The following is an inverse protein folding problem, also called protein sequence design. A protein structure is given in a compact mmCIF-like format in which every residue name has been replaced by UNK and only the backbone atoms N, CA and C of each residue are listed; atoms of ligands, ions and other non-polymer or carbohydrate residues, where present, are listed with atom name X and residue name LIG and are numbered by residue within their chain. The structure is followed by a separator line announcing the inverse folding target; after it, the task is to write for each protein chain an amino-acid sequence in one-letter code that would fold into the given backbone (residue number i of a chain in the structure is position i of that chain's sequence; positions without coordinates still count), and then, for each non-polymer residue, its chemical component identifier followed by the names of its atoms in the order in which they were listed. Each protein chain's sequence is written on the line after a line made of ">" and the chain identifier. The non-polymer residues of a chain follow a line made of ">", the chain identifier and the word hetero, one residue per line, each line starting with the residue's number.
data_IF_712008050093
#
_entry.id   IF_712008050093
#
_cell.length_a   1.000
_cell.length_b   1.000
_cell.length_c   1.000
_cell.angle_alpha   90.00
_cell.angle_beta   90.00
_cell.angle_gamma   90.00
#
_symmetry.space_group_name_H-M   'P 1'
#
loop_
_entity.id
_entity.type
_entity.pdbx_description
1 polymer ?
#
# COMPACT_ATOMS: atom_id res chain seq x y z
N UNK A 1 13.62 22.52 7.91
CA UNK A 1 12.31 22.38 8.42
C UNK A 1 12.14 20.78 8.13
N UNK A 2 11.56 20.36 9.74
CA UNK A 2 10.64 18.66 9.87
C UNK A 2 9.30 19.14 9.74
N UNK A 3 8.60 19.05 8.64
CA UNK A 3 7.34 18.68 8.29
C UNK A 3 7.26 17.93 8.45
N UNK A 4 6.32 17.78 9.82
CA UNK A 4 5.71 16.48 10.59
C UNK A 4 4.75 16.71 9.92
N UNK A 5 4.36 15.93 8.42
CA UNK A 5 3.37 15.36 7.87
C UNK A 5 1.94 15.45 8.86
N UNK A 6 0.73 15.88 9.16
CA UNK A 6 -0.35 15.30 9.73
C UNK A 6 -0.95 14.23 9.74
N UNK A 7 -0.22 12.88 9.21
CA UNK A 7 -0.63 11.81 8.55
C UNK A 7 -0.19 11.00 8.13
N UNK A 8 -0.20 9.93 7.80
CA UNK A 8 0.91 8.73 7.78
C UNK A 8 0.27 7.94 6.59
N UNK A 9 0.98 7.33 5.72
CA UNK A 9 0.89 6.54 4.41
C UNK A 9 1.62 5.16 4.75
N UNK A 10 -0.02 4.26 4.15
CA UNK A 10 0.34 2.89 3.64
C UNK A 10 0.61 2.90 2.25
N UNK A 11 1.79 2.00 2.15
CA UNK A 11 1.36 1.48 0.34
C UNK A 11 1.38 -0.30 0.63
N UNK A 12 0.35 -0.67 0.11
CA UNK A 12 -0.17 -1.84 0.12
C UNK A 12 -0.49 -2.76 -0.86
N UNK A 13 0.16 -3.85 -1.05
CA UNK A 13 0.09 -4.67 -1.86
C UNK A 13 -1.41 -5.51 -2.56
N UNK A 14 -1.22 -6.02 -3.51
CA UNK A 14 -2.85 -6.68 -3.82
C UNK A 14 -2.84 -7.76 -4.03
N UNK A 15 -2.09 -8.71 -4.36
CA UNK A 15 -1.75 -10.32 -4.76
C UNK A 15 -1.33 -10.97 -3.49
N UNK A 16 -2.27 -11.69 -2.66
CA UNK A 16 -1.85 -12.22 -2.00
C UNK A 16 -1.97 -11.29 -0.21
N UNK A 17 -2.17 -10.36 -0.38
CA UNK A 17 -2.48 -9.43 0.53
C UNK A 17 -3.65 -8.60 0.70
N UNK A 18 -4.38 -8.05 -0.23
CA UNK A 18 -5.73 -7.53 -0.17
C UNK A 18 -6.45 -8.97 -0.71
N UNK A 19 -6.00 -8.65 -1.71
CA UNK A 19 -6.75 -10.78 -2.47
C UNK A 19 -6.38 -12.26 -2.32
N UNK A 20 -6.77 -13.07 -1.76
CA UNK A 20 -6.44 -14.23 -2.18
C UNK A 20 -6.93 -14.82 -3.68
N UNK A 21 -6.21 -14.66 -4.45
CA UNK A 21 -6.04 -15.12 -6.09
C UNK A 21 -5.24 -15.51 -6.37
N UNK A 22 -5.28 -16.74 -7.48
CA UNK A 22 -4.26 -16.72 -8.54
C UNK A 22 -4.25 -16.31 -9.47
N UNK A 23 -3.37 -15.50 -9.98
CA UNK A 23 -2.75 -14.57 -10.80
C UNK A 23 -3.19 -15.45 -12.47
N UNK A 24 -3.86 -13.92 -13.11
CA UNK A 24 -4.12 -12.78 -13.04
C UNK A 24 -5.41 -12.55 -12.20
N UNK A 25 -6.33 -14.09 -12.11
CA UNK A 25 -7.91 -13.56 -11.35
C UNK A 25 -7.95 -12.95 -9.92
N UNK A 26 -9.30 -12.74 -9.76
CA UNK A 26 -9.40 -11.53 -8.54
C UNK A 26 -10.47 -13.11 -7.46
N UNK A 27 -10.19 -12.74 -6.18
CA UNK A 27 -10.47 -13.71 -5.31
C UNK A 27 -10.73 -13.41 -4.33
N UNK A 28 -10.59 -14.28 -3.02
CA UNK A 28 -10.99 -13.99 -1.27
C UNK A 28 -10.80 -12.78 -1.12
N UNK A 29 -11.24 -11.60 -0.91
CA UNK A 29 -11.08 -10.39 -0.09
C UNK A 29 -10.31 -10.80 1.28
N UNK A 30 -9.41 -9.91 1.42
CA UNK A 30 -8.21 -9.98 2.89
C UNK A 30 -9.70 -9.31 3.88
N UNK A 31 -11.09 -9.80 4.61
CA UNK A 31 -11.85 -8.37 4.61
C UNK A 31 -11.33 -8.10 6.55
N UNK A 32 -10.88 -8.70 6.83
CA UNK A 32 -9.61 -7.98 8.48
C UNK A 32 -9.07 -6.94 7.78
N UNK A 33 -7.70 -7.13 6.80
CA UNK A 33 -6.98 -5.99 7.03
C UNK A 33 -7.88 -4.81 5.72
N UNK A 34 -8.79 -5.15 4.62
CA UNK A 34 -9.71 -4.15 4.29
C UNK A 34 -10.31 -3.66 5.22
N UNK A 35 -10.99 -3.65 6.25
CA UNK A 35 -11.40 -3.20 7.09
C UNK A 35 -10.76 -2.05 8.06
N UNK A 36 -9.38 -2.68 8.44
CA UNK A 36 -8.19 -1.98 8.69
C UNK A 36 -8.23 -0.84 8.30
N UNK A 37 -7.74 -0.78 7.02
CA UNK A 37 -6.97 0.24 6.10
C UNK A 37 -8.34 1.06 5.61
N UNK A 38 -10.37 0.81 5.37
CA UNK A 38 -10.52 1.95 5.79
C UNK A 38 -11.13 2.73 6.91
N UNK A 39 -10.96 2.43 8.10
CA UNK A 39 -10.61 2.57 9.29
C UNK A 39 -9.56 3.66 9.12
N UNK A 40 -7.87 3.36 8.91
CA UNK A 40 -7.16 4.10 8.63
C UNK A 40 -7.14 5.10 7.96
N UNK A 41 -8.22 5.01 6.58
CA UNK A 41 -8.58 6.31 5.59
C UNK A 41 -9.25 7.15 6.61
N UNK A 42 -10.59 6.97 7.55
CA UNK A 42 -11.08 7.56 8.40
C UNK A 42 -10.55 8.04 9.39
N UNK A 43 -9.56 8.04 9.88
CA UNK A 43 -8.43 8.80 10.78
C UNK A 43 -7.54 9.42 9.97
N UNK A 44 -7.42 9.93 8.55
CA UNK A 44 -7.10 11.08 7.73
C UNK A 44 -6.16 10.57 7.32
N UNK A 45 -6.03 9.36 7.24
CA UNK A 45 -4.43 8.88 6.36
C UNK A 45 -4.75 8.64 5.07
N UNK A 46 -3.45 8.20 4.61
CA UNK A 46 -3.39 7.81 3.36
C UNK A 46 -2.84 6.52 3.40
N UNK A 47 -3.64 6.26 1.72
CA UNK A 47 -3.38 4.34 1.02
C UNK A 47 -2.95 5.14 -0.24
N UNK A 48 -2.10 4.05 -0.88
CA UNK A 48 -1.46 3.85 -1.99
C UNK A 48 -1.50 2.46 -2.41
N UNK A 49 -2.49 2.27 -3.20
CA UNK A 49 -2.38 0.72 -3.96
C UNK A 49 -0.94 0.19 -4.73
N UNK A 50 -0.24 -0.51 -4.12
CA UNK A 50 0.98 -0.89 -4.28
C UNK A 50 1.67 -2.27 -4.75
N UNK A 51 1.17 -2.34 -6.44
CA UNK A 51 1.31 -3.92 -7.07
C UNK A 51 1.98 -4.07 -8.21
N UNK A 52 2.44 -5.11 -8.34
CA UNK A 52 2.87 -5.35 -9.58
C UNK A 52 2.19 -5.39 -10.87
N UNK A 53 0.55 -5.31 -10.72
CA UNK A 53 -0.01 -5.62 -12.04
C UNK A 53 -0.31 -4.13 -12.53
N UNK A 54 -0.58 -4.47 -13.78
CA UNK A 54 -0.65 -3.27 -14.92
C UNK A 54 -1.97 -3.37 -16.12
N UNK A 55 -1.89 -2.15 -16.57
CA UNK A 55 -2.84 -2.33 -17.47
C UNK A 55 -4.31 -3.22 -17.39
N UNK A 56 -5.45 -3.46 -18.20
CA UNK A 56 -6.25 -3.74 -17.83
C UNK A 56 -6.72 -4.79 -16.33
N UNK A 57 -5.58 -5.72 -15.94
CA UNK A 57 -5.51 -6.24 -14.30
C UNK A 57 -5.28 -5.41 -13.27
N UNK A 58 -4.23 -4.35 -13.63
CA UNK A 58 -4.39 -2.83 -12.99
C UNK A 58 -5.86 -2.21 -12.15
N UNK A 59 -6.76 -1.84 -13.35
CA UNK A 59 -7.70 -1.28 -13.66
C UNK A 59 -8.90 -2.54 -12.50
N UNK A 60 -8.78 -3.82 -13.23
CA UNK A 60 -10.02 -4.80 -12.57
C UNK A 60 -9.33 -4.70 -11.11
N UNK A 61 -8.04 -4.97 -10.46
CA UNK A 61 -7.68 -4.33 -9.32
C UNK A 61 -8.31 -3.12 -8.43
N UNK A 62 -8.32 -1.71 -9.17
CA UNK A 62 -8.86 -1.00 -8.45
C UNK A 62 -10.61 -1.00 -8.51
N UNK A 63 -10.95 -1.70 -9.50
CA UNK A 63 -12.27 -1.83 -9.51
C UNK A 63 -13.02 -2.71 -8.48
N UNK A 64 -12.28 -4.15 -8.18
CA UNK A 64 -12.19 -4.90 -7.24
C UNK A 64 -12.46 -4.27 -5.64
N UNK A 65 -11.43 -3.35 -5.63
CA UNK A 65 -10.81 -2.92 -4.27
C UNK A 65 -12.21 -1.73 -3.86
N UNK A 66 -12.69 -1.04 -5.47
CA UNK A 66 -13.97 -0.23 -5.00
C UNK A 66 -15.00 -0.73 -4.57
N UNK A 67 -15.47 -2.01 -5.38
CA UNK A 67 -16.73 -2.95 -4.81
C UNK A 67 -16.30 -3.86 -3.18
N UNK A 68 -15.52 -3.55 -2.70
CA UNK A 68 -15.33 -3.73 -0.94
C UNK A 68 -15.52 -2.42 -0.36
N UNK A 69 -15.64 -1.42 -1.03
CA UNK A 69 -15.53 0.26 -0.43
C UNK A 69 -13.99 0.77 0.09
N UNK A 70 -12.78 0.30 -0.73
CA UNK A 70 -11.80 0.72 -0.51
C UNK A 70 -11.31 1.74 -1.57
N UNK A 71 -10.92 2.27 -1.25
CA UNK A 71 -10.39 3.60 -2.42
C UNK A 71 -8.99 4.08 -1.98
N UNK A 72 -8.01 4.36 -2.95
CA UNK A 72 -6.64 4.62 -2.77
C UNK A 72 -6.75 6.20 -3.13
N UNK A 73 -5.22 7.03 -2.62
CA UNK A 73 -5.08 8.29 -3.23
C UNK A 73 -4.11 8.56 -4.15
N UNK A 74 -3.75 7.31 -4.46
CA UNK A 74 -2.52 6.74 -5.50
C UNK A 74 -2.60 5.61 -5.58
N UNK A 75 -2.62 5.26 -7.04
CA UNK A 75 -2.23 3.77 -7.53
C UNK A 75 -0.65 3.84 -7.83
N UNK A 76 0.03 2.62 -7.82
CA UNK A 76 1.45 2.58 -8.31
C UNK A 76 2.68 4.17 -8.76
N UNK A 77 1.88 4.67 -7.46
CA UNK A 77 2.90 6.12 -8.09
C UNK A 77 2.81 6.74 -6.81
N UNK A 78 3.78 7.93 -6.17
CA UNK A 78 3.56 8.51 -4.95
C UNK A 78 2.76 9.62 -5.22
N UNK A 79 2.34 10.35 -3.46
CA UNK A 79 1.75 11.41 -3.92
C UNK A 79 2.08 12.41 -4.43
N UNK A 80 1.28 13.74 -4.76
CA UNK A 80 1.62 14.97 -5.12
C UNK A 80 2.60 15.73 -4.21
N UNK A 81 2.59 15.43 -3.31
CA UNK A 81 2.71 16.47 -2.20
C UNK A 81 3.90 15.96 -1.69
N UNK A 82 4.45 14.18 -1.77
CA UNK A 82 5.51 13.39 -1.75
C UNK A 82 6.52 14.20 -2.79
N UNK A 83 5.87 14.34 -4.20
CA UNK A 83 7.02 14.38 -5.15
C UNK A 83 7.27 16.09 -4.91
N UNK A 84 6.63 16.76 -4.65
CA UNK A 84 6.73 17.95 -4.26
C UNK A 84 8.07 18.35 -3.74
N UNK A 85 7.74 18.04 -2.13
CA UNK A 85 8.91 17.58 -1.19
C UNK A 85 9.89 17.19 -2.06
N UNK A 86 10.55 16.20 -2.44
CA UNK A 86 11.41 15.74 -2.71
C UNK A 86 12.23 16.40 -4.34
N UNK A 87 11.65 16.95 -4.85
CA UNK A 87 11.29 17.71 -6.02
C UNK A 87 11.48 16.42 -7.23
N UNK A 88 11.29 15.02 -6.76
CA UNK A 88 11.35 14.29 -8.16
C UNK A 88 10.34 13.22 -7.59
N UNK A 89 9.57 12.41 -8.74
CA UNK A 89 8.55 11.16 -8.41
C UNK A 89 9.89 10.26 -8.51
N UNK A 90 10.50 9.27 -7.82
CA UNK A 90 10.88 8.50 -7.95
C UNK A 90 10.45 7.01 -7.76
N UNK A 91 10.80 6.10 -8.71
CA UNK A 91 10.33 4.72 -8.84
C UNK A 91 9.87 3.87 -7.86
N UNK A 92 10.47 4.48 -6.22
CA UNK A 92 10.18 3.39 -5.52
C UNK A 92 8.97 4.82 -4.18
N UNK A 93 7.63 3.81 -3.97
CA UNK A 93 6.70 4.42 -3.08
C UNK A 93 7.15 4.81 -1.85
N UNK A 94 7.10 5.95 -1.63
CA UNK A 94 7.85 6.85 0.04
C UNK A 94 6.48 6.52 0.62
N UNK A 95 6.94 5.68 1.85
CA UNK A 95 5.69 5.91 2.72
C UNK A 95 6.11 5.45 4.30
N UNK A 96 5.28 5.86 4.82
CA UNK A 96 5.23 4.80 6.52
C UNK A 96 5.58 3.57 6.76
N UNK A 97 4.61 2.80 6.17
CA UNK A 97 4.77 1.87 5.98
C UNK A 97 4.45 1.06 4.82
N UNK A 98 4.84 -0.32 4.60
CA UNK A 98 4.71 -1.15 3.44
C UNK A 98 4.13 -2.54 4.10
N UNK A 99 2.37 -2.59 3.59
CA UNK A 99 1.88 -4.03 3.79
C UNK A 99 2.01 -5.17 2.67
N UNK A 100 2.73 -6.05 2.90
CA UNK A 100 3.17 -6.72 1.12
C UNK A 100 3.67 -8.45 2.06
N UNK A 101 2.77 -9.42 1.36
CA UNK A 101 2.78 -10.81 1.16
C UNK A 101 3.98 -11.36 1.17
N UNK A 102 4.98 -10.81 0.70
CA UNK A 102 6.32 -11.26 0.72
C UNK A 102 7.00 -10.44 1.41
N UNK A 103 7.05 -9.52 2.29
CA UNK A 103 7.84 -8.91 3.18
C UNK A 103 8.51 -10.02 3.84
N UNK A 104 9.46 -9.61 4.05
CA UNK A 104 10.41 -10.36 5.03
C UNK A 104 10.96 -10.01 6.11
N UNK A 105 10.90 -10.81 7.49
CA UNK A 105 10.96 -10.37 8.97
C UNK A 105 12.21 -10.62 8.90
N UNK A 106 13.22 -9.34 8.69
CA UNK A 106 14.79 -9.58 9.01
C UNK A 106 15.21 -9.62 10.37
N UNK A 107 14.35 -9.59 11.68
CA UNK A 107 15.37 -9.72 12.91
C UNK A 107 14.88 -11.02 13.38
N UNK A 108 13.80 -11.60 12.59
CA UNK A 108 14.00 -13.39 12.54
C UNK A 108 15.14 -14.20 12.14
N UNK A 109 15.75 -13.81 10.96
CA UNK A 109 16.58 -14.60 10.30
C UNK A 109 18.41 -13.90 10.37
N UNK A 110 18.55 -13.11 10.76
CA UNK A 110 19.76 -12.49 11.23
C UNK A 110 20.17 -12.48 12.37
N UNK A 111 19.42 -12.98 13.47
CA UNK A 111 19.79 -12.87 14.98
C UNK A 111 20.56 -11.42 15.54
N UNK A 112 20.39 -10.55 14.70
CA UNK A 112 20.58 -9.32 14.96
C UNK A 112 19.91 -8.57 15.39
N UNK A 113 19.52 -8.48 16.67
CA UNK A 113 18.83 -7.04 17.06
C UNK A 113 19.71 -5.98 16.93
N UNK A 114 19.49 -5.02 15.64
CA UNK A 114 19.62 -3.55 15.72
C UNK A 114 19.00 -2.92 16.39
N UNK A 115 18.31 -2.31 17.38
CA UNK A 115 18.01 -1.68 18.11
C UNK A 115 18.43 -0.04 16.95
N UNK A 116 17.66 0.87 16.25
CA UNK A 116 17.44 2.40 16.81
C UNK A 116 16.29 2.35 16.16
#
# INVERSE_FOLDING_TARGET
>A
MNIEMSYQIIAVDFDGTLCYSNWPELGEPNYALIAYLQRWKDMGNKLILWTCRAGDALANAVDWCRKQGLEFDAVNDNLPEIVALYGNNSRKITCDYYIDDKMLHVPELVGVCRVT
#
